data_IF_198471147726
#
_entry.id   IF_198471147726
#
_cell.length_a   1.000
_cell.length_b   1.000
_cell.length_c   1.000
_cell.angle_alpha   90.00
_cell.angle_beta   90.00
_cell.angle_gamma   90.00
#
_symmetry.space_group_name_H-M   'P 1'
#
loop_
_entity.id
_entity.type
_entity.pdbx_description
1 polymer ?
#
# COMPACT_ATOMS: atom_id res chain seq x y z
N UNK A 1 -24.97 -5.49 4.79
CA UNK A 1 -25.41 -5.89 3.42
C UNK A 1 -25.22 -4.63 2.67
N UNK A 2 -25.81 -3.44 2.79
CA UNK A 2 -25.50 -2.60 2.33
C UNK A 2 -24.05 -1.67 2.64
N UNK A 3 -23.37 -2.12 3.60
CA UNK A 3 -22.26 -1.63 4.24
C UNK A 3 -21.08 -2.11 3.79
N UNK A 4 -21.18 -3.63 4.15
CA UNK A 4 -20.01 -4.68 4.36
C UNK A 4 -20.37 -5.55 2.78
N UNK A 5 -21.55 -5.50 2.02
CA UNK A 5 -21.70 -5.66 0.77
C UNK A 5 -22.19 -7.84 1.16
N UNK A 6 -22.48 -8.18 -0.35
CA UNK A 6 -23.04 -9.74 0.27
C UNK A 6 -21.56 -10.74 -0.05
N UNK A 7 -20.55 -10.87 -0.84
CA UNK A 7 -19.73 -11.60 -1.37
C UNK A 7 -18.87 -10.92 -1.78
N UNK A 8 -18.04 -9.65 -1.19
CA UNK A 8 -16.81 -9.25 -1.88
C UNK A 8 -16.01 -9.49 -0.57
N UNK A 9 -14.70 -9.34 -0.68
CA UNK A 9 -13.75 -9.09 0.20
C UNK A 9 -13.90 -7.97 1.37
N UNK A 10 -13.40 -8.69 2.73
CA UNK A 10 -13.80 -7.22 3.55
C UNK A 10 -12.48 -7.38 4.26
N UNK A 11 -11.25 -6.31 4.13
CA UNK A 11 -10.28 -5.35 5.32
C UNK A 11 -10.93 -5.02 6.22
N UNK A 12 -10.69 -5.41 7.82
CA UNK A 12 -11.19 -4.89 8.74
C UNK A 12 -10.26 -4.68 9.57
N UNK A 13 -9.65 -3.56 9.62
CA UNK A 13 -8.73 -3.50 10.72
C UNK A 13 -9.40 -2.46 12.23
N UNK A 14 -8.84 -2.92 13.34
CA UNK A 14 -9.55 -2.85 14.59
C UNK A 14 -8.62 -2.28 16.05
N UNK A 15 -8.90 -1.64 16.85
CA UNK A 15 -7.80 -1.68 17.60
C UNK A 15 -7.52 -2.46 19.00
N UNK A 16 -8.79 -3.38 18.44
CA UNK A 16 -8.81 -4.51 19.52
C UNK A 16 -7.91 -6.19 19.23
N UNK A 17 -8.37 -6.61 20.01
CA UNK A 17 -8.62 -8.30 19.48
C UNK A 17 -9.68 -8.25 18.17
N UNK A 18 -8.49 -9.51 17.13
CA UNK A 18 -9.38 -9.18 16.10
C UNK A 18 -10.65 -10.92 15.84
N UNK A 19 -10.44 -11.42 16.94
CA UNK A 19 -11.43 -12.02 17.53
C UNK A 19 -12.61 -11.92 18.23
N UNK A 20 -12.68 -10.39 18.49
CA UNK A 20 -13.89 -10.52 19.13
C UNK A 20 -15.10 -9.68 17.89
N UNK A 21 -14.19 -9.57 17.03
CA UNK A 21 -14.58 -9.05 15.58
C UNK A 21 -15.65 -10.27 14.74
N UNK A 22 -14.97 -11.37 14.51
CA UNK A 22 -15.25 -12.74 14.42
C UNK A 22 -16.50 -13.07 15.06
N UNK A 23 -16.50 -13.51 16.37
CA UNK A 23 -17.49 -13.91 17.37
C UNK A 23 -18.79 -12.74 17.44
N UNK A 24 -18.50 -11.28 16.95
CA UNK A 24 -19.46 -10.84 16.50
C UNK A 24 -20.71 -10.39 15.64
N UNK A 25 -19.62 -10.61 14.44
CA UNK A 25 -19.77 -10.95 13.06
C UNK A 25 -20.43 -12.28 12.35
N UNK A 26 -20.24 -13.14 13.26
CA UNK A 26 -20.16 -14.90 12.82
C UNK A 26 -22.00 -15.19 12.16
N UNK A 27 -22.90 -14.26 12.37
CA UNK A 27 -24.44 -14.84 11.64
C UNK A 27 -24.07 -13.62 10.52
N UNK A 28 -23.45 -12.89 9.81
CA UNK A 28 -23.67 -12.08 9.30
C UNK A 28 -23.41 -12.98 7.80
N UNK A 29 -24.53 -12.14 6.70
CA UNK A 29 -24.18 -13.06 5.42
C UNK A 29 -22.76 -13.12 4.88
N UNK A 30 -21.76 -12.03 5.00
CA UNK A 30 -20.68 -12.00 4.26
C UNK A 30 -19.33 -12.83 5.17
N UNK A 31 -19.43 -12.78 6.49
CA UNK A 31 -18.41 -13.01 7.47
C UNK A 31 -17.64 -13.85 6.92
N UNK A 32 -17.50 -14.91 5.76
CA UNK A 32 -16.35 -15.70 5.32
C UNK A 32 -15.66 -14.90 4.71
N UNK A 33 -16.45 -13.87 3.94
CA UNK A 33 -15.17 -12.74 3.25
C UNK A 33 -14.54 -11.79 4.21
N UNK A 34 -14.81 -11.96 5.53
CA UNK A 34 -14.49 -10.74 6.36
C UNK A 34 -12.88 -10.94 6.99
N UNK A 35 -11.76 -10.43 6.36
CA UNK A 35 -10.65 -10.78 7.28
C UNK A 35 -9.91 -9.46 8.50
N UNK A 36 -9.64 -9.85 9.83
CA UNK A 36 -9.98 -8.46 10.68
C UNK A 36 -8.47 -8.91 10.81
N UNK A 37 -7.64 -7.38 10.79
CA UNK A 37 -6.30 -7.48 11.09
C UNK A 37 -6.48 -6.56 13.02
N UNK A 38 -5.77 -6.52 13.88
CA UNK A 38 -6.25 -5.79 14.97
C UNK A 38 -4.80 -6.30 16.07
N UNK A 39 -4.84 -5.94 17.57
CA UNK A 39 -4.04 -5.53 18.50
C UNK A 39 -3.27 -7.79 18.40
N UNK A 40 -2.33 -8.00 18.60
CA UNK A 40 -1.89 -9.38 18.72
C UNK A 40 -0.63 -9.94 19.58
N UNK A 41 -0.88 -8.57 20.64
CA UNK A 41 -0.20 -8.83 22.05
C UNK A 41 1.64 -8.01 21.50
N UNK A 42 2.17 -7.62 20.12
CA UNK A 42 3.03 -7.28 20.38
C UNK A 42 3.06 -5.77 20.59
N UNK A 43 4.08 -5.86 20.63
CA UNK A 43 5.21 -4.55 21.62
C UNK A 43 5.81 -4.18 22.18
N UNK A 44 6.84 -3.03 21.88
CA UNK A 44 7.38 -2.81 23.31
C UNK A 44 7.78 -1.26 22.75
N UNK A 45 8.72 -0.90 23.90
CA UNK A 45 9.04 0.90 23.63
C UNK A 45 9.69 1.01 22.34
N UNK A 46 9.04 1.08 20.99
CA UNK A 46 9.24 1.47 20.09
C UNK A 46 8.41 2.78 19.43
N UNK A 47 8.70 3.40 17.97
CA UNK A 47 8.02 4.43 17.31
C UNK A 47 6.19 4.36 17.18
N UNK A 48 5.55 4.36 17.05
CA UNK A 48 4.47 5.12 16.98
C UNK A 48 4.12 4.01 15.76
N UNK A 49 4.43 4.48 14.75
CA UNK A 49 4.29 3.41 13.00
C UNK A 49 4.98 2.09 13.44
N UNK A 50 6.09 1.89 13.88
CA UNK A 50 6.19 0.61 14.52
C UNK A 50 5.61 -0.42 15.44
N UNK A 51 4.73 0.52 16.19
CA UNK A 51 3.75 -0.10 16.92
C UNK A 51 2.76 -1.06 15.70
N UNK A 52 2.08 -0.30 14.98
CA UNK A 52 1.30 -0.95 13.96
C UNK A 52 2.01 -1.68 13.33
N UNK A 53 3.14 -1.77 12.52
CA UNK A 53 3.99 -3.03 12.02
C UNK A 53 4.08 -4.48 12.83
N UNK A 54 4.55 -4.12 14.16
CA UNK A 54 4.37 -4.94 14.91
C UNK A 54 3.21 -5.88 14.75
N UNK A 55 1.92 -5.44 14.51
CA UNK A 55 0.68 -5.98 14.94
C UNK A 55 0.50 -6.24 13.73
N UNK A 56 1.00 -6.68 12.00
CA UNK A 56 0.68 -6.45 10.60
C UNK A 56 -0.67 -5.26 10.70
N UNK A 57 -1.06 -4.53 11.24
CA UNK A 57 -2.06 -3.06 11.38
C UNK A 57 -1.30 -2.18 10.54
N UNK A 58 -0.41 -1.78 10.02
CA UNK A 58 0.19 -0.91 9.05
C UNK A 58 -0.51 -1.16 7.78
N UNK A 59 -0.35 0.45 7.31
CA UNK A 59 -0.58 0.50 6.06
C UNK A 59 0.27 -0.47 4.81
N UNK A 60 0.92 -1.31 5.30
CA UNK A 60 2.04 -1.91 4.01
C UNK A 60 0.95 -3.24 4.14
N UNK A 61 0.96 -3.84 5.26
CA UNK A 61 0.29 -5.06 5.86
C UNK A 61 -1.23 -5.10 5.22
N UNK A 62 -1.75 -3.65 5.48
CA UNK A 62 -2.82 -3.57 4.95
C UNK A 62 -3.36 -3.79 3.16
N UNK A 63 -2.51 -3.03 2.58
CA UNK A 63 -2.48 -3.37 1.12
C UNK A 63 -2.32 -4.60 0.42
N UNK A 64 -0.91 -5.39 1.43
CA UNK A 64 -0.78 -6.67 0.89
C UNK A 64 -1.67 -7.80 1.18
N UNK A 65 -3.02 -7.72 2.48
CA UNK A 65 -3.90 -8.37 2.45
C UNK A 65 -4.80 -8.28 1.59
N UNK A 66 -5.61 -6.87 0.55
CA UNK A 66 -5.91 -6.51 -0.44
C UNK A 66 -5.34 -7.23 -1.56
N UNK A 67 -3.97 -7.42 -1.92
CA UNK A 67 -3.34 -7.81 -2.83
C UNK A 67 -3.72 -9.56 -3.04
N UNK A 68 -3.60 -9.73 -2.12
CA UNK A 68 -3.82 -11.70 -1.47
C UNK A 68 -5.35 -11.71 -1.64
N UNK A 69 -6.09 -11.27 -1.51
CA UNK A 69 -7.36 -11.37 -1.84
C UNK A 69 -8.19 -11.16 -2.70
N UNK A 70 -7.58 -10.16 -3.47
CA UNK A 70 -8.01 -9.93 -5.04
C UNK A 70 -7.30 -11.18 -5.94
N UNK A 71 -7.99 -12.01 -6.92
CA UNK A 71 -7.15 -13.52 -7.23
C UNK A 71 -7.06 -12.32 -8.76
N UNK A 72 -7.84 -11.59 -8.91
CA UNK A 72 -7.68 -10.68 -9.85
C UNK A 72 -6.19 -9.83 -10.49
N UNK A 73 -5.56 -9.11 -9.45
CA UNK A 73 -4.45 -8.77 -9.28
C UNK A 73 -3.17 -10.02 -9.81
N UNK A 74 -3.00 -10.96 -9.11
CA UNK A 74 -2.51 -12.24 -9.58
C UNK A 74 -1.07 -11.71 -9.63
N UNK A 75 -0.11 -12.33 -10.43
CA UNK A 75 1.12 -11.79 -10.95
C UNK A 75 1.31 -10.28 -11.24
N UNK A 76 0.17 -9.41 -11.47
CA UNK A 76 0.43 -8.38 -12.10
C UNK A 76 0.75 -7.32 -10.80
N UNK A 77 0.27 -8.10 -9.29
CA UNK A 77 1.19 -7.16 -8.35
C UNK A 77 2.28 -7.87 -7.80
N UNK A 78 2.78 -8.70 -8.55
CA UNK A 78 4.82 -8.92 -8.03
C UNK A 78 5.34 -7.77 -7.33
N UNK A 79 5.05 -6.59 -8.82
CA UNK A 79 5.88 -5.58 -8.16
C UNK A 79 5.44 -5.19 -7.11
N UNK A 80 4.45 -4.30 -6.88
CA UNK A 80 3.39 -4.28 -5.47
C UNK A 80 4.07 -4.83 -4.25
N UNK A 81 3.77 -6.36 -4.67
CA UNK A 81 4.58 -7.12 -3.36
C UNK A 81 5.90 -7.06 -2.93
N UNK A 82 6.66 -6.85 -3.84
CA UNK A 82 8.28 -6.68 -3.42
C UNK A 82 8.05 -5.37 -3.28
N UNK A 83 7.89 -4.29 -3.46
CA UNK A 83 7.86 -2.82 -2.99
C UNK A 83 7.48 -3.03 -1.31
N UNK A 84 6.41 -3.02 -1.54
CA UNK A 84 5.91 -3.54 0.35
C UNK A 84 7.24 -4.07 1.21
N UNK A 85 7.41 -5.37 0.82
CA UNK A 85 8.62 -5.76 1.63
C UNK A 85 9.80 -5.16 1.64
N UNK A 86 10.23 -4.17 0.45
CA UNK A 86 10.83 -3.48 0.29
C UNK A 86 10.88 -2.46 1.32
N UNK A 87 9.53 -1.30 1.49
CA UNK A 87 9.34 -0.45 2.29
C UNK A 87 9.45 -1.03 4.06
N UNK A 88 8.80 -1.97 4.25
CA UNK A 88 9.02 -2.92 5.34
C UNK A 88 10.45 -3.13 5.91
N UNK A 89 11.41 -3.72 4.75
CA UNK A 89 12.45 -3.50 5.11
C UNK A 89 13.55 -2.00 5.54
N UNK A 90 13.36 -1.05 5.07
CA UNK A 90 13.81 0.18 5.33
C UNK A 90 13.05 0.89 6.30
N UNK A 91 12.09 0.64 6.54
CA UNK A 91 11.31 1.55 7.91
C UNK A 91 11.59 0.49 9.15
N UNK A 92 12.29 -0.73 9.04
CA UNK A 92 12.89 -1.30 9.90
C UNK A 92 14.41 -0.84 10.45
N UNK A 93 14.89 -0.61 8.98
CA UNK A 93 16.12 0.00 9.25
C UNK A 93 16.36 1.16 9.82
N UNK A 94 15.34 1.96 9.52
CA UNK A 94 14.89 3.38 9.60
C UNK A 94 15.41 3.66 11.09
N UNK A 95 14.13 3.15 11.58
CA UNK A 95 13.79 2.82 13.05
C UNK A 95 15.01 2.68 14.29
N UNK A 96 15.92 1.32 13.70
CA UNK A 96 16.97 1.42 14.20
C UNK A 96 17.96 2.07 14.31
N UNK A 97 18.37 2.88 13.52
CA UNK A 97 19.18 3.94 12.88
C UNK A 97 19.25 5.08 13.77
N UNK A 98 17.92 5.51 14.04
CA UNK A 98 17.44 7.00 13.69
C UNK A 98 16.50 7.16 14.71
N UNK A 99 15.77 6.02 15.77
CA UNK A 99 14.83 6.33 16.84
C UNK A 99 13.71 6.97 16.63
N UNK A 100 13.30 6.77 15.14
CA UNK A 100 12.16 7.80 15.24
C UNK A 100 11.82 7.21 13.36
N UNK A 101 9.87 7.02 13.34
CA UNK A 101 9.49 7.38 12.39
C UNK A 101 9.74 7.92 11.01
N UNK A 102 9.77 7.11 9.93
CA UNK A 102 10.59 7.89 8.61
C UNK A 102 9.75 9.41 8.23
N UNK A 103 9.94 10.45 7.76
CA UNK A 103 9.32 11.40 7.13
C UNK A 103 8.56 11.28 6.19
N UNK A 104 8.19 10.16 5.30
CA UNK A 104 7.51 9.85 4.48
C UNK A 104 6.09 8.95 4.93
N UNK A 105 6.60 8.64 6.66
CA UNK A 105 5.42 7.74 7.09
C UNK A 105 4.92 8.88 8.15
N UNK A 106 5.44 9.62 8.49
CA UNK A 106 4.76 10.98 9.50
C UNK A 106 4.44 11.91 9.12
N UNK A 107 5.31 12.52 7.91
CA UNK A 107 4.78 13.33 6.62
C UNK A 107 3.82 12.88 5.75
N UNK A 108 3.23 12.20 5.79
CA UNK A 108 2.34 11.13 4.90
C UNK A 108 0.80 12.19 5.36
N UNK A 109 0.17 12.80 4.04
CA UNK A 109 -1.06 13.55 4.22
C UNK A 109 -2.23 13.00 3.12
N UNK A 110 -3.50 12.63 3.56
CA UNK A 110 -4.66 12.45 2.54
C UNK A 110 -4.77 13.37 1.67
N UNK A 111 -5.11 13.02 0.65
CA UNK A 111 -5.67 13.91 -0.80
C UNK A 111 -4.16 14.64 -1.36
N UNK A 112 -2.63 14.13 -1.22
CA UNK A 112 -1.39 15.06 -1.67
C UNK A 112 -1.77 14.07 -2.94
N UNK A 113 -2.00 14.70 -4.70
CA UNK A 113 -1.47 14.79 -5.31
C UNK A 113 -0.27 14.93 -5.43
N UNK A 114 0.47 13.78 -6.04
CA UNK A 114 1.76 13.85 -6.52
C UNK A 114 1.70 14.73 -7.97
N UNK A 115 2.67 15.44 -7.88
CA UNK A 115 3.08 16.30 -8.97
C UNK A 115 3.30 14.78 -10.32
N UNK A 116 2.59 14.83 -11.02
CA UNK A 116 2.56 13.89 -12.44
C UNK A 116 4.08 13.77 -12.77
N UNK A 117 4.45 12.34 -12.55
CA UNK A 117 6.00 12.48 -13.27
C UNK A 117 5.95 12.66 -14.70
N UNK A 118 6.42 13.90 -15.46
CA UNK A 118 5.98 13.95 -16.79
C UNK A 118 6.82 12.82 -17.05
N UNK A 119 6.36 11.93 -17.68
CA UNK A 119 7.50 10.39 -18.39
C UNK A 119 8.12 11.72 -19.55
N UNK A 120 9.69 11.93 -19.31
CA UNK A 120 10.25 12.26 -20.61
C UNK A 120 10.66 11.34 -21.36
N UNK A 121 9.66 11.06 -22.17
CA UNK A 121 10.08 9.81 -23.25
C UNK A 121 11.26 10.07 -23.44
N UNK A 122 12.57 9.99 -23.13
CA UNK A 122 14.00 9.70 -24.14
C UNK A 122 13.69 8.56 -24.96
N UNK A 123 13.09 8.60 -26.18
CA UNK A 123 13.18 8.31 -27.19
C UNK A 123 12.49 8.64 -28.48
N UNK A 124 12.72 8.67 -29.39
CA UNK A 124 14.04 8.62 -30.40
C UNK A 124 14.15 9.36 -31.59
N UNK A 125 15.12 9.12 -32.23
CA UNK A 125 15.60 9.90 -33.06
C UNK A 125 14.42 9.68 -34.48
N UNK A 126 14.56 10.83 -35.78
CA UNK A 126 14.10 10.33 -37.10
C UNK A 126 12.99 9.97 -37.75
N UNK A 127 12.09 10.89 -38.24
CA UNK A 127 12.12 11.00 -39.93
C UNK A 127 11.31 11.89 -40.30
N UNK A 128 12.03 12.55 -41.21
CA UNK A 128 11.35 13.88 -42.34
C UNK A 128 11.00 15.19 -42.41
N UNK A 129 12.01 15.95 -43.00
CA UNK A 129 11.85 16.79 -43.60
C UNK A 129 12.71 16.92 -44.69
N UNK A 130 12.44 16.42 -46.25
CA UNK A 130 13.28 17.07 -46.87
C UNK A 130 12.94 18.52 -47.80
N UNK A 131 14.00 18.70 -48.18
CA UNK A 131 14.46 19.10 -49.45
C UNK A 131 13.76 20.91 -49.39
N UNK A 132 14.29 22.14 -49.11
CA UNK A 132 14.56 22.86 -50.34
C UNK A 132 15.27 24.22 -49.55
N UNK A 133 16.76 24.54 -49.85
CA UNK A 133 17.44 25.54 -50.12
C UNK A 133 16.55 26.32 -50.97
N UNK A 134 16.71 27.95 -50.87
CA UNK A 134 17.95 28.49 -52.14
C UNK A 134 18.27 30.10 -50.83
N UNK A 135 19.35 30.00 -51.96
CA UNK A 135 19.86 31.46 -52.56
C UNK A 135 20.71 32.57 -50.79
N UNK A 136 21.68 32.88 -51.23
CA UNK A 136 22.60 33.63 -50.80
C UNK A 136 22.53 35.10 -51.14
N UNK A 137 22.33 36.09 -50.60
CA UNK A 137 23.38 37.35 -50.37
C UNK A 137 24.50 37.56 -49.52
#
# INVERSE_FOLDING_TARGET
DALFTKNKPIIFAFHGYPWLIHRLTYRRTNHDNLHVRGYKEEGTTTTPFDMCVLNDLDRFHLVQDVIDRLPQLGARAAYAKQAIRDALIDHKEYIYEHGEDAPEISGWTWGHKQPSARLESTESDNIDAGVETPIRN
#
